data_IF_871243283988
#
_entry.id   IF_871243283988
#
_cell.length_a   1.000
_cell.length_b   1.000
_cell.length_c   1.000
_cell.angle_alpha   90.00
_cell.angle_beta   90.00
_cell.angle_gamma   90.00
#
_symmetry.space_group_name_H-M   'P 1'
#
loop_
_entity.id
_entity.type
_entity.pdbx_description
1 polymer ?
2 non-polymer ?
3 non-polymer ?
4 non-polymer ?
5 water ?
#
# COMPACT_ATOMS: atom_id res chain seq x y z
N UNK A 21 -2.41 23.19 -16.72
CA UNK A 21 -2.31 22.19 -15.62
C UNK A 21 -3.07 20.92 -15.98
N UNK A 22 -3.44 20.13 -14.95
CA UNK A 22 -4.17 18.89 -15.18
C UNK A 22 -5.66 19.16 -15.23
N UNK A 23 -6.27 18.83 -16.36
CA UNK A 23 -7.67 19.05 -16.59
C UNK A 23 -8.48 17.77 -16.77
N UNK A 24 -7.81 16.70 -17.14
CA UNK A 24 -8.48 15.42 -17.40
C UNK A 24 -7.57 14.27 -17.04
N UNK A 25 -8.06 13.37 -16.18
CA UNK A 25 -7.29 12.25 -15.67
C UNK A 25 -7.92 10.93 -16.03
N UNK A 26 -7.11 10.02 -16.58
CA UNK A 26 -7.51 8.63 -16.76
C UNK A 26 -7.23 7.87 -15.47
N UNK A 27 -8.28 7.25 -14.96
CA UNK A 27 -8.22 6.42 -13.77
C UNK A 27 -7.92 4.97 -14.17
N UNK A 28 -6.64 4.61 -14.17
CA UNK A 28 -6.22 3.32 -14.65
C UNK A 28 -6.27 2.31 -13.52
N UNK A 29 -7.47 2.13 -12.98
CA UNK A 29 -7.69 1.15 -11.94
C UNK A 29 -9.18 0.89 -11.81
N UNK A 30 -9.60 0.23 -10.73
CA UNK A 30 -10.96 -0.19 -10.58
C UNK A 30 -11.35 -0.18 -9.10
N UNK A 31 -12.55 -0.64 -8.80
CA UNK A 31 -12.95 -0.82 -7.41
C UNK A 31 -12.91 0.43 -6.54
N UNK A 32 -12.59 0.23 -5.27
CA UNK A 32 -12.66 1.29 -4.30
C UNK A 32 -11.63 2.38 -4.60
N UNK A 33 -10.43 2.01 -5.01
CA UNK A 33 -9.41 3.05 -5.22
C UNK A 33 -9.75 3.93 -6.41
N UNK A 34 -10.36 3.34 -7.43
CA UNK A 34 -10.83 4.11 -8.57
C UNK A 34 -11.90 5.11 -8.13
N UNK A 35 -12.83 4.69 -7.28
CA UNK A 35 -13.80 5.65 -6.69
C UNK A 35 -13.12 6.75 -5.85
N UNK A 36 -12.11 6.39 -5.08
CA UNK A 36 -11.37 7.30 -4.23
C UNK A 36 -10.73 8.40 -5.10
N UNK A 37 -10.17 7.96 -6.23
CA UNK A 37 -9.49 8.88 -7.13
C UNK A 37 -10.49 9.77 -7.82
N UNK A 38 -11.63 9.21 -8.21
CA UNK A 38 -12.66 10.01 -8.86
C UNK A 38 -13.15 11.11 -7.92
N UNK A 39 -13.32 10.79 -6.64
CA UNK A 39 -13.83 11.76 -5.69
C UNK A 39 -12.82 12.90 -5.55
N UNK A 40 -11.54 12.58 -5.50
CA UNK A 40 -10.51 13.65 -5.43
C UNK A 40 -10.51 14.54 -6.68
N UNK A 41 -10.62 13.90 -7.84
CA UNK A 41 -10.60 14.65 -9.09
C UNK A 41 -11.74 15.65 -9.09
N UNK A 42 -12.90 15.14 -8.72
CA UNK A 42 -14.13 15.89 -8.78
C UNK A 42 -14.10 17.07 -7.82
N UNK A 43 -13.50 16.86 -6.65
CA UNK A 43 -13.30 17.97 -5.73
C UNK A 43 -12.40 19.06 -6.31
N UNK A 44 -11.40 18.65 -7.09
CA UNK A 44 -10.49 19.58 -7.74
C UNK A 44 -11.01 20.13 -9.08
N UNK A 45 -12.14 19.64 -9.54
CA UNK A 45 -12.69 20.13 -10.79
C UNK A 45 -12.03 19.51 -12.01
N UNK A 46 -11.37 18.37 -11.79
CA UNK A 46 -10.65 17.66 -12.83
C UNK A 46 -11.56 16.63 -13.50
N UNK A 47 -11.62 16.66 -14.84
CA UNK A 47 -12.50 15.75 -15.57
C UNK A 47 -11.96 14.34 -15.46
N UNK A 48 -12.85 13.35 -15.46
CA UNK A 48 -12.45 11.95 -15.28
C UNK A 48 -12.79 11.08 -16.49
N UNK A 49 -11.89 10.14 -16.76
CA UNK A 49 -12.04 9.09 -17.77
C UNK A 49 -11.91 7.77 -17.02
N UNK A 50 -12.96 6.96 -17.01
CA UNK A 50 -12.90 5.68 -16.34
C UNK A 50 -12.64 4.65 -17.40
N UNK A 51 -11.45 4.04 -17.38
CA UNK A 51 -11.19 2.89 -18.23
C UNK A 51 -11.59 1.65 -17.44
N UNK A 52 -12.25 0.72 -18.13
CA UNK A 52 -12.83 -0.44 -17.44
C UNK A 52 -12.89 -1.68 -18.33
N UNK A 53 -12.89 -2.84 -17.70
CA UNK A 53 -13.07 -4.09 -18.43
C UNK A 53 -14.56 -4.31 -18.65
N UNK A 54 -14.91 -5.30 -19.49
CA UNK A 54 -16.30 -5.61 -19.76
C UNK A 54 -17.08 -6.00 -18.48
N UNK A 55 -16.39 -6.54 -17.49
CA UNK A 55 -17.06 -7.01 -16.28
C UNK A 55 -17.35 -5.87 -15.30
N UNK A 56 -16.76 -4.71 -15.53
CA UNK A 56 -16.79 -3.61 -14.57
C UNK A 56 -17.62 -2.42 -15.06
N UNK A 57 -18.47 -2.67 -16.04
CA UNK A 57 -19.35 -1.65 -16.57
C UNK A 57 -20.20 -1.03 -15.47
N UNK A 58 -20.47 -1.80 -14.43
CA UNK A 58 -21.41 -1.39 -13.40
C UNK A 58 -20.72 -0.91 -12.13
N UNK A 59 -19.40 -0.74 -12.17
CA UNK A 59 -18.70 -0.14 -11.05
C UNK A 59 -19.24 1.25 -10.81
N UNK A 60 -19.31 1.60 -9.53
CA UNK A 60 -19.86 2.89 -9.10
C UNK A 60 -19.11 4.06 -9.77
N UNK A 61 -17.79 4.04 -9.72
CA UNK A 61 -17.01 5.15 -10.28
C UNK A 61 -17.18 5.26 -11.79
N UNK A 62 -17.37 4.13 -12.47
CA UNK A 62 -17.62 4.16 -13.90
C UNK A 62 -18.92 4.91 -14.16
N UNK A 63 -19.93 4.58 -13.37
CA UNK A 63 -21.24 5.19 -13.48
C UNK A 63 -21.24 6.68 -13.15
N UNK A 64 -20.30 7.12 -12.31
CA UNK A 64 -20.12 8.54 -12.01
C UNK A 64 -19.15 9.31 -12.92
N UNK A 65 -18.36 8.61 -13.72
CA UNK A 65 -17.32 9.27 -14.51
C UNK A 65 -17.88 10.15 -15.63
N UNK A 66 -17.13 11.18 -15.99
CA UNK A 66 -17.49 12.06 -17.11
C UNK A 66 -17.41 11.34 -18.44
N UNK A 67 -16.40 10.48 -18.61
CA UNK A 67 -16.24 9.68 -19.84
C UNK A 67 -15.89 8.27 -19.47
N UNK A 68 -16.31 7.29 -20.27
CA UNK A 68 -15.95 5.90 -20.03
C UNK A 68 -15.40 5.26 -21.30
N UNK A 69 -14.41 4.39 -21.13
CA UNK A 69 -13.84 3.62 -22.24
C UNK A 69 -13.60 2.18 -21.83
N UNK A 70 -14.20 1.25 -22.55
CA UNK A 70 -13.95 -0.16 -22.28
C UNK A 70 -12.61 -0.56 -22.89
N UNK A 71 -11.65 -0.93 -22.05
CA UNK A 71 -10.29 -1.26 -22.53
C UNK A 71 -9.99 -2.75 -22.75
N UNK A 72 -10.98 -3.61 -22.57
CA UNK A 72 -10.78 -5.03 -22.85
C UNK A 72 -11.75 -5.90 -22.07
N UNK A 73 -11.64 -7.23 -22.27
CA UNK A 73 -12.44 -8.26 -21.58
C UNK A 73 -12.08 -8.39 -20.11
N UNK A 74 -12.78 -9.27 -19.42
CA UNK A 74 -12.69 -9.37 -17.97
C UNK A 74 -11.28 -9.60 -17.39
N UNK A 75 -10.51 -10.54 -17.95
CA UNK A 75 -9.23 -10.86 -17.31
C UNK A 75 -8.27 -9.68 -17.24
N UNK A 76 -7.65 -9.51 -16.08
CA UNK A 76 -6.71 -8.42 -15.84
C UNK A 76 -5.72 -8.26 -16.98
N UNK A 77 -5.11 -9.36 -17.39
CA UNK A 77 -4.11 -9.37 -18.47
C UNK A 77 -4.54 -8.62 -19.72
N UNK A 78 -5.84 -8.63 -19.97
CA UNK A 78 -6.32 -8.14 -21.25
C UNK A 78 -7.08 -6.81 -21.07
N UNK A 79 -7.11 -6.33 -19.83
CA UNK A 79 -7.69 -5.03 -19.56
C UNK A 79 -6.79 -4.12 -18.70
N UNK A 80 -6.83 -4.28 -17.38
CA UNK A 80 -6.17 -3.32 -16.49
C UNK A 80 -4.63 -3.40 -16.55
N UNK A 81 -4.13 -4.46 -17.18
CA UNK A 81 -2.68 -4.62 -17.42
C UNK A 81 -2.34 -4.40 -18.86
N UNK A 82 -3.33 -3.98 -19.65
CA UNK A 82 -3.14 -3.70 -21.07
C UNK A 82 -2.59 -2.30 -21.34
N UNK A 83 -1.28 -2.19 -21.38
CA UNK A 83 -0.63 -0.90 -21.53
C UNK A 83 -1.03 -0.12 -22.78
N UNK A 84 -1.01 -0.77 -23.96
CA UNK A 84 -1.39 0.09 -25.09
C UNK A 84 -2.86 0.49 -25.08
N UNK A 85 -3.75 -0.31 -24.52
CA UNK A 85 -5.16 0.08 -24.52
C UNK A 85 -5.38 1.27 -23.57
N UNK A 86 -4.65 1.30 -22.46
CA UNK A 86 -4.83 2.35 -21.48
C UNK A 86 -4.27 3.67 -22.03
N UNK A 87 -3.12 3.56 -22.70
CA UNK A 87 -2.51 4.75 -23.25
C UNK A 87 -3.37 5.28 -24.39
N UNK A 88 -3.94 4.36 -25.17
CA UNK A 88 -4.83 4.70 -26.27
C UNK A 88 -6.05 5.41 -25.74
N UNK A 89 -6.51 5.02 -24.55
CA UNK A 89 -7.63 5.72 -23.91
C UNK A 89 -7.27 7.17 -23.57
N UNK A 90 -6.08 7.38 -23.01
CA UNK A 90 -5.64 8.75 -22.76
C UNK A 90 -5.55 9.57 -24.05
N UNK A 91 -5.11 8.93 -25.12
CA UNK A 91 -4.93 9.59 -26.42
C UNK A 91 -6.25 10.06 -27.02
N UNK A 92 -7.22 9.17 -27.12
CA UNK A 92 -8.49 9.49 -27.77
C UNK A 92 -9.30 10.51 -26.96
N UNK A 93 -9.16 10.51 -25.63
CA UNK A 93 -9.90 11.48 -24.80
C UNK A 93 -9.16 12.81 -24.63
N UNK A 94 -7.92 12.88 -25.11
CA UNK A 94 -7.10 14.06 -24.91
C UNK A 94 -6.86 14.30 -23.42
N UNK A 95 -6.62 13.22 -22.68
CA UNK A 95 -6.37 13.32 -21.25
C UNK A 95 -4.98 13.92 -21.03
N UNK A 96 -4.74 14.43 -19.82
CA UNK A 96 -3.47 15.05 -19.47
C UNK A 96 -2.59 14.10 -18.63
N UNK A 97 -3.23 13.21 -17.89
CA UNK A 97 -2.52 12.42 -16.89
C UNK A 97 -3.21 11.09 -16.63
N UNK A 98 -2.47 10.16 -16.05
CA UNK A 98 -2.99 8.82 -15.77
C UNK A 98 -2.64 8.49 -14.33
N UNK A 99 -3.65 8.12 -13.55
CA UNK A 99 -3.48 7.73 -12.18
C UNK A 99 -3.61 6.21 -12.12
N UNK A 100 -2.51 5.52 -11.74
CA UNK A 100 -2.44 4.05 -11.70
C UNK A 100 -3.04 3.36 -10.45
N UNK A 101 -3.48 4.13 -9.46
CA UNK A 101 -3.99 3.58 -8.23
C UNK A 101 -2.92 2.77 -7.54
N UNK A 102 -3.31 1.64 -6.96
CA UNK A 102 -2.36 0.68 -6.41
C UNK A 102 -2.62 -0.66 -7.08
N UNK A 103 -1.65 -1.57 -7.01
CA UNK A 103 -1.70 -2.82 -7.73
C UNK A 103 -1.53 -2.60 -9.22
N UNK A 104 -1.99 -3.58 -9.99
CA UNK A 104 -1.97 -3.49 -11.46
C UNK A 104 -0.67 -2.88 -11.99
N UNK A 105 -0.72 -1.74 -12.67
CA UNK A 105 0.49 -1.22 -13.31
C UNK A 105 1.20 -0.10 -12.51
N UNK A 106 0.79 0.11 -11.27
CA UNK A 106 1.26 1.28 -10.53
C UNK A 106 2.74 1.24 -10.21
N UNK A 107 3.34 0.05 -10.18
CA UNK A 107 4.77 -0.05 -9.94
C UNK A 107 5.47 -0.72 -11.12
N UNK A 108 4.87 -0.56 -12.29
CA UNK A 108 5.42 -1.08 -13.52
C UNK A 108 6.13 0.06 -14.26
N UNK A 109 7.46 0.03 -14.22
CA UNK A 109 8.27 1.09 -14.80
C UNK A 109 8.15 1.15 -16.32
N UNK A 110 7.95 0.01 -16.98
CA UNK A 110 7.71 0.05 -18.42
C UNK A 110 6.43 0.85 -18.74
N UNK A 111 5.38 0.69 -17.94
CA UNK A 111 4.17 1.49 -18.12
C UNK A 111 4.41 2.99 -17.85
N UNK A 112 5.08 3.31 -16.75
CA UNK A 112 5.40 4.70 -16.43
C UNK A 112 6.19 5.35 -17.55
N UNK A 113 7.10 4.58 -18.12
CA UNK A 113 8.03 5.06 -19.12
C UNK A 113 7.25 5.36 -20.39
N UNK A 114 6.32 4.46 -20.73
CA UNK A 114 5.53 4.59 -21.94
C UNK A 114 4.51 5.72 -21.83
N UNK A 115 4.03 5.97 -20.62
CA UNK A 115 3.02 6.98 -20.38
C UNK A 115 3.70 8.33 -20.61
N UNK A 116 4.87 8.53 -20.01
CA UNK A 116 5.60 9.80 -20.17
C UNK A 116 6.11 10.00 -21.59
N UNK A 117 6.58 8.93 -22.21
CA UNK A 117 7.10 8.99 -23.56
C UNK A 117 5.97 9.33 -24.52
N UNK A 118 4.74 9.00 -24.13
CA UNK A 118 3.57 9.29 -24.96
C UNK A 118 2.97 10.68 -24.70
N UNK A 119 3.57 11.45 -23.80
CA UNK A 119 3.21 12.84 -23.62
C UNK A 119 2.29 13.10 -22.45
N UNK A 120 1.91 12.06 -21.71
CA UNK A 120 1.01 12.19 -20.57
C UNK A 120 1.79 12.23 -19.26
N UNK A 121 1.20 12.84 -18.24
CA UNK A 121 1.80 12.83 -16.92
C UNK A 121 1.42 11.53 -16.20
N UNK A 122 2.42 10.83 -15.69
CA UNK A 122 2.20 9.66 -14.84
C UNK A 122 2.05 10.18 -13.42
N UNK A 123 0.93 9.87 -12.77
CA UNK A 123 0.71 10.29 -11.39
C UNK A 123 1.40 9.28 -10.48
N UNK A 124 2.66 9.56 -10.17
CA UNK A 124 3.56 8.62 -9.55
C UNK A 124 4.98 9.12 -9.77
N UNK A 125 5.97 8.37 -9.31
CA UNK A 125 7.34 8.79 -9.59
C UNK A 125 7.76 8.52 -11.01
N UNK A 126 8.95 8.99 -11.35
CA UNK A 126 9.54 8.76 -12.65
C UNK A 126 9.86 7.28 -12.81
N UNK A 127 9.98 6.83 -14.06
CA UNK A 127 10.22 5.42 -14.33
C UNK A 127 11.54 4.97 -13.71
N UNK A 128 12.53 5.84 -13.73
CA UNK A 128 13.87 5.49 -13.27
C UNK A 128 13.82 5.11 -11.80
N UNK A 129 13.05 5.90 -11.05
CA UNK A 129 12.93 5.72 -9.61
C UNK A 129 12.09 4.49 -9.26
N UNK A 130 11.04 4.23 -10.02
CA UNK A 130 10.29 3.00 -9.85
C UNK A 130 11.22 1.79 -10.01
N UNK A 131 12.06 1.80 -11.05
CA UNK A 131 13.00 0.70 -11.28
C UNK A 131 13.99 0.59 -10.14
N UNK A 132 14.47 1.74 -9.69
CA UNK A 132 15.46 1.77 -8.63
C UNK A 132 14.94 1.04 -7.38
N UNK A 133 13.75 1.44 -6.93
CA UNK A 133 13.17 0.87 -5.73
C UNK A 133 12.41 -0.42 -5.99
N UNK A 134 12.26 -0.80 -7.26
CA UNK A 134 11.63 -2.06 -7.60
C UNK A 134 12.56 -3.27 -7.49
N UNK A 135 13.84 -3.00 -7.31
CA UNK A 135 14.84 -4.04 -7.17
C UNK A 135 15.39 -3.99 -5.76
N UNK A 136 15.34 -5.12 -5.05
CA UNK A 136 15.64 -5.13 -3.63
C UNK A 136 17.06 -4.69 -3.36
N UNK A 137 18.02 -5.22 -4.11
CA UNK A 137 19.42 -4.87 -3.87
C UNK A 137 19.70 -3.39 -4.14
N UNK A 138 19.26 -2.87 -5.29
CA UNK A 138 19.49 -1.46 -5.57
C UNK A 138 18.71 -0.57 -4.61
N UNK A 139 17.55 -1.04 -4.16
CA UNK A 139 16.72 -0.27 -3.24
C UNK A 139 17.49 -0.06 -1.95
N UNK A 140 18.00 -1.17 -1.42
CA UNK A 140 18.72 -1.16 -0.15
C UNK A 140 19.97 -0.32 -0.26
N UNK A 141 20.64 -0.38 -1.41
CA UNK A 141 21.84 0.42 -1.59
C UNK A 141 21.50 1.91 -1.47
N UNK A 142 20.42 2.31 -2.13
CA UNK A 142 20.02 3.72 -2.10
C UNK A 142 19.62 4.19 -0.71
N UNK A 143 18.92 3.34 0.03
CA UNK A 143 18.51 3.66 1.40
C UNK A 143 19.73 3.82 2.31
N UNK A 144 20.66 2.89 2.16
CA UNK A 144 21.93 2.89 2.90
C UNK A 144 22.70 4.18 2.63
N UNK A 145 22.71 4.61 1.38
CA UNK A 145 23.40 5.85 1.02
C UNK A 145 22.69 7.03 1.65
N UNK A 146 21.37 6.96 1.69
CA UNK A 146 20.55 8.03 2.23
C UNK A 146 20.51 8.06 3.76
N UNK A 147 21.05 7.03 4.39
CA UNK A 147 21.05 6.96 5.84
C UNK A 147 19.75 6.40 6.44
N UNK A 148 18.97 5.71 5.62
CA UNK A 148 17.79 5.01 6.13
C UNK A 148 18.26 3.65 6.65
N UNK A 149 17.87 3.30 7.88
CA UNK A 149 18.43 2.07 8.45
C UNK A 149 17.89 0.83 7.75
N UNK A 150 18.78 -0.14 7.53
CA UNK A 150 18.47 -1.35 6.80
C UNK A 150 18.77 -2.60 7.64
N UNK A 151 18.19 -3.73 7.25
CA UNK A 151 18.51 -4.98 7.91
C UNK A 151 19.96 -5.29 7.62
N UNK A 152 20.73 -5.66 8.64
CA UNK A 152 22.10 -6.14 8.38
C UNK A 152 22.10 -7.30 7.39
N UNK A 153 22.90 -7.17 6.33
CA UNK A 153 22.91 -8.15 5.27
C UNK A 153 24.14 -8.08 4.40
N UNK A 154 24.09 -8.77 3.27
CA UNK A 154 25.26 -8.94 2.41
C UNK A 154 25.61 -7.66 1.67
N UNK A 155 24.68 -6.71 1.68
CA UNK A 155 24.90 -5.43 1.00
C UNK A 155 25.44 -5.69 -0.40
N UNK A 156 24.55 -6.21 -1.24
CA UNK A 156 24.90 -6.62 -2.57
C UNK A 156 24.63 -8.10 -2.69
N UNK A 157 24.72 -8.62 -3.92
CA UNK A 157 24.51 -10.05 -4.18
C UNK A 157 25.60 -10.97 -3.63
N UNK A 158 25.17 -12.20 -3.37
CA UNK A 158 26.05 -13.29 -3.00
C UNK A 158 26.66 -13.89 -4.25
N UNK A 159 27.81 -14.54 -4.13
CA UNK A 159 28.31 -15.40 -5.21
C UNK A 159 27.77 -16.80 -4.92
N UNK A 160 28.43 -17.84 -5.42
CA UNK A 160 28.38 -19.11 -4.71
C UNK A 160 29.79 -19.65 -4.55
N UNK A 161 30.69 -18.76 -4.14
CA UNK A 161 31.85 -19.19 -3.38
C UNK A 161 31.32 -19.34 -1.96
N UNK A 162 31.30 -20.58 -1.49
CA UNK A 162 30.59 -20.90 -0.27
C UNK A 162 31.35 -20.44 0.97
N UNK A 163 32.68 -20.42 0.92
CA UNK A 163 33.49 -20.01 2.07
C UNK A 163 33.21 -18.55 2.42
N UNK A 164 33.11 -17.72 1.37
CA UNK A 164 32.86 -16.29 1.55
C UNK A 164 31.42 -16.06 2.05
N UNK A 165 30.47 -16.76 1.46
CA UNK A 165 29.07 -16.68 1.88
C UNK A 165 28.88 -17.12 3.34
N UNK A 166 29.69 -18.08 3.77
CA UNK A 166 29.62 -18.56 5.15
C UNK A 166 30.20 -17.50 6.08
N UNK A 167 31.30 -16.86 5.67
CA UNK A 167 31.85 -15.77 6.46
C UNK A 167 30.81 -14.69 6.68
N UNK A 168 30.11 -14.30 5.62
CA UNK A 168 29.17 -13.21 5.74
C UNK A 168 28.01 -13.57 6.63
N UNK A 169 27.43 -14.75 6.42
CA UNK A 169 26.30 -15.16 7.25
C UNK A 169 26.72 -15.13 8.71
N UNK A 170 27.94 -15.60 8.97
CA UNK A 170 28.46 -15.64 10.34
C UNK A 170 28.52 -14.22 10.93
N UNK A 171 28.98 -13.28 10.12
CA UNK A 171 29.02 -11.87 10.49
C UNK A 171 27.63 -11.32 10.88
N UNK A 172 26.69 -11.46 9.95
CA UNK A 172 25.31 -11.05 10.11
C UNK A 172 24.73 -11.71 11.35
N UNK A 173 24.91 -13.02 11.44
CA UNK A 173 24.35 -13.80 12.54
C UNK A 173 23.11 -14.55 12.14
N UNK A 174 23.11 -15.86 12.40
CA UNK A 174 21.95 -16.69 12.12
C UNK A 174 20.87 -16.37 13.18
N UNK A 175 19.59 -16.55 12.82
CA UNK A 175 19.19 -17.07 11.51
C UNK A 175 19.28 -15.99 10.45
N UNK A 176 19.57 -16.41 9.23
CA UNK A 176 19.60 -15.48 8.12
C UNK A 176 18.56 -15.94 7.11
N UNK A 177 18.34 -15.09 6.12
CA UNK A 177 17.32 -15.32 5.11
C UNK A 177 17.88 -14.96 3.76
N UNK A 178 17.81 -15.92 2.84
CA UNK A 178 18.15 -15.71 1.45
C UNK A 178 16.93 -15.17 0.68
N UNK A 179 17.16 -14.17 -0.17
CA UNK A 179 16.09 -13.41 -0.80
C UNK A 179 16.35 -13.02 -2.27
N UNK A 180 15.30 -13.12 -3.09
CA UNK A 180 15.35 -12.72 -4.48
C UNK A 180 15.40 -11.19 -4.59
N UNK A 181 16.20 -10.68 -5.51
CA UNK A 181 16.24 -9.24 -5.73
C UNK A 181 14.94 -8.79 -6.41
N UNK A 182 14.23 -9.72 -7.02
CA UNK A 182 12.96 -9.42 -7.67
C UNK A 182 11.83 -10.31 -7.20
N UNK A 189 12.20 -16.71 -1.33
CA UNK A 189 12.48 -16.32 0.05
C UNK A 189 12.61 -17.56 0.97
N UNK A 190 13.86 -17.94 1.27
CA UNK A 190 14.17 -19.16 2.04
C UNK A 190 15.02 -18.85 3.26
N UNK A 191 14.73 -19.50 4.40
CA UNK A 191 15.46 -19.26 5.66
C UNK A 191 16.58 -20.24 5.87
N UNK A 192 17.62 -19.77 6.54
CA UNK A 192 18.72 -20.61 6.97
C UNK A 192 19.00 -20.37 8.45
N UNK A 193 18.87 -21.41 9.26
CA UNK A 193 19.06 -21.26 10.70
C UNK A 193 20.39 -21.80 11.15
N UNK A 194 21.09 -22.49 10.24
CA UNK A 194 22.43 -22.97 10.53
C UNK A 194 23.31 -23.05 9.29
N UNK A 195 24.61 -23.08 9.54
CA UNK A 195 25.64 -23.00 8.51
C UNK A 195 25.61 -24.15 7.51
N UNK A 196 25.33 -25.35 8.00
CA UNK A 196 25.43 -26.54 7.17
C UNK A 196 24.36 -26.55 6.09
N UNK A 197 23.34 -25.72 6.29
CA UNK A 197 22.22 -25.63 5.37
C UNK A 197 22.40 -24.52 4.35
N UNK A 198 23.43 -23.70 4.50
CA UNK A 198 23.55 -22.44 3.77
C UNK A 198 23.79 -22.59 2.26
N UNK A 199 24.75 -23.43 1.87
CA UNK A 199 25.14 -23.49 0.47
C UNK A 199 23.95 -23.90 -0.37
N UNK A 200 23.37 -25.06 -0.03
CA UNK A 200 22.24 -25.58 -0.78
C UNK A 200 21.00 -24.70 -0.59
N UNK A 201 20.91 -24.03 0.55
CA UNK A 201 19.84 -23.07 0.79
C UNK A 201 19.91 -21.93 -0.22
N UNK A 202 21.13 -21.47 -0.50
CA UNK A 202 21.35 -20.39 -1.47
C UNK A 202 21.12 -20.89 -2.90
N UNK A 203 21.86 -21.93 -3.28
CA UNK A 203 21.80 -22.48 -4.64
C UNK A 203 20.37 -22.67 -5.12
N UNK A 204 19.55 -23.26 -4.26
CA UNK A 204 18.20 -23.63 -4.62
C UNK A 204 17.24 -22.43 -4.61
N UNK A 205 17.62 -21.35 -3.93
CA UNK A 205 16.77 -20.17 -3.82
C UNK A 205 16.82 -19.36 -5.11
N UNK A 206 17.97 -19.39 -5.78
CA UNK A 206 18.12 -18.72 -7.06
C UNK A 206 17.01 -19.22 -8.00
N UNK A 207 16.76 -20.53 -7.94
CA UNK A 207 15.76 -21.18 -8.79
C UNK A 207 14.42 -21.30 -8.07
N UNK A 216 17.28 -13.45 -12.42
CA UNK A 216 17.08 -13.74 -11.00
C UNK A 216 18.39 -13.64 -10.20
N UNK A 217 18.52 -12.63 -9.34
CA UNK A 217 19.68 -12.57 -8.42
C UNK A 217 19.25 -12.72 -6.97
N UNK A 218 20.21 -13.01 -6.10
CA UNK A 218 19.94 -13.22 -4.67
C UNK A 218 20.89 -12.43 -3.72
N UNK A 219 20.37 -12.07 -2.55
CA UNK A 219 21.18 -11.50 -1.46
C UNK A 219 20.77 -12.15 -0.16
N UNK A 220 21.48 -11.88 0.94
CA UNK A 220 21.05 -12.41 2.23
C UNK A 220 21.09 -11.35 3.31
N UNK A 221 20.17 -11.45 4.26
CA UNK A 221 20.14 -10.50 5.36
C UNK A 221 19.67 -11.20 6.62
N UNK A 222 19.67 -10.49 7.75
CA UNK A 222 19.29 -11.08 9.01
C UNK A 222 17.81 -11.47 8.97
N UNK A 223 17.46 -12.61 9.53
CA UNK A 223 16.05 -12.94 9.69
C UNK A 223 15.58 -12.44 11.05
N UNK A 224 14.60 -11.54 11.02
CA UNK A 224 14.01 -10.99 12.24
C UNK A 224 12.80 -11.83 12.60
N UNK A 225 12.78 -12.37 13.80
CA UNK A 225 11.77 -13.39 14.11
C UNK A 225 10.45 -12.85 14.66
N UNK A 226 10.48 -11.76 15.42
CA UNK A 226 9.24 -11.20 15.99
C UNK A 226 9.09 -9.69 15.73
N UNK A 227 9.13 -9.26 14.46
CA UNK A 227 9.02 -7.83 14.23
C UNK A 227 7.58 -7.42 13.95
N UNK A 228 7.32 -6.13 14.07
CA UNK A 228 6.06 -5.53 13.64
C UNK A 228 6.25 -4.90 12.29
N UNK A 229 5.17 -4.64 11.59
CA UNK A 229 5.28 -3.96 10.31
C UNK A 229 4.89 -2.50 10.54
N UNK A 230 5.86 -1.60 10.42
CA UNK A 230 5.60 -0.18 10.66
C UNK A 230 6.11 0.58 9.46
N UNK A 231 5.28 1.45 8.89
CA UNK A 231 5.59 2.06 7.61
C UNK A 231 5.33 3.56 7.63
N UNK A 232 6.23 4.33 7.03
CA UNK A 232 6.18 5.77 7.09
C UNK A 232 5.67 6.31 5.76
N UNK A 233 4.66 7.17 5.84
CA UNK A 233 4.09 7.82 4.68
C UNK A 233 4.86 9.09 4.37
N UNK A 234 5.20 9.26 3.10
CA UNK A 234 5.80 10.50 2.62
C UNK A 234 5.10 11.06 1.38
N UNK A 235 5.38 12.34 1.16
CA UNK A 235 5.04 13.05 -0.07
C UNK A 235 6.28 13.87 -0.43
N UNK A 236 6.60 13.94 -1.71
CA UNK A 236 7.71 14.74 -2.20
C UNK A 236 7.22 15.41 -3.46
N UNK A 237 7.55 16.69 -3.67
CA UNK A 237 7.05 17.42 -4.84
C UNK A 237 8.17 17.87 -5.79
N UNK A 238 7.78 18.56 -6.86
CA UNK A 238 8.73 19.02 -7.87
C UNK A 238 9.32 20.37 -7.49
N UNK A 239 9.09 20.79 -6.25
CA UNK A 239 9.66 22.03 -5.74
C UNK A 239 10.73 21.76 -4.69
N UNK A 240 11.22 20.52 -4.62
CA UNK A 240 12.28 20.19 -3.68
C UNK A 240 11.82 19.99 -2.25
N UNK A 241 10.53 19.83 -2.06
CA UNK A 241 9.98 19.58 -0.72
C UNK A 241 9.73 18.10 -0.51
N UNK A 242 9.79 17.67 0.74
CA UNK A 242 9.45 16.30 1.10
C UNK A 242 9.06 16.29 2.56
N UNK A 243 7.93 15.67 2.87
CA UNK A 243 7.41 15.57 4.22
C UNK A 243 7.07 14.13 4.57
N UNK A 244 7.08 13.84 5.86
CA UNK A 244 6.63 12.56 6.37
C UNK A 244 5.35 12.75 7.15
N UNK A 245 4.46 11.76 7.06
CA UNK A 245 3.16 11.85 7.71
C UNK A 245 2.99 10.69 8.66
N UNK A 246 3.80 10.72 9.72
CA UNK A 246 3.77 9.73 10.76
C UNK A 246 3.88 8.31 10.16
N UNK A 247 3.22 7.34 10.77
CA UNK A 247 3.43 5.96 10.40
C UNK A 247 2.17 5.17 10.60
N UNK A 248 2.14 3.96 10.07
CA UNK A 248 1.03 3.05 10.26
C UNK A 248 1.62 1.73 10.70
N UNK A 249 0.88 1.02 11.53
CA UNK A 249 1.23 -0.33 11.92
C UNK A 249 0.32 -1.27 11.17
N UNK A 250 0.90 -2.21 10.43
CA UNK A 250 0.13 -3.12 9.60
C UNK A 250 0.48 -4.57 9.91
N UNK A 251 0.68 -4.87 11.18
CA UNK A 251 1.22 -6.16 11.58
C UNK A 251 0.20 -7.30 11.50
N UNK A 252 -1.07 -6.97 11.57
CA UNK A 252 -2.12 -7.99 11.45
C UNK A 252 -2.22 -8.42 10.01
N UNK A 253 -1.62 -9.57 9.70
CA UNK A 253 -1.52 -10.03 8.33
C UNK A 253 -1.78 -11.50 8.26
N UNK A 254 -2.23 -11.96 7.09
CA UNK A 254 -2.38 -13.37 6.84
C UNK A 254 -1.78 -13.63 5.48
N UNK A 255 -0.84 -14.58 5.41
CA UNK A 255 -0.20 -14.87 4.14
C UNK A 255 0.34 -13.60 3.51
N UNK A 256 0.96 -12.75 4.32
CA UNK A 256 1.59 -11.53 3.84
C UNK A 256 0.59 -10.52 3.25
N UNK A 257 -0.71 -10.73 3.51
CA UNK A 257 -1.76 -9.79 3.12
C UNK A 257 -2.33 -9.06 4.35
N UNK A 258 -2.34 -7.72 4.29
CA UNK A 258 -2.76 -6.92 5.43
C UNK A 258 -4.28 -7.04 5.63
N UNK A 259 -4.70 -7.05 6.89
CA UNK A 259 -6.09 -7.28 7.23
C UNK A 259 -6.66 -6.08 8.00
N UNK A 260 -5.90 -5.61 8.99
CA UNK A 260 -6.25 -4.45 9.79
C UNK A 260 -5.02 -3.56 9.88
N UNK A 261 -5.21 -2.27 9.72
CA UNK A 261 -4.12 -1.31 9.83
C UNK A 261 -4.51 -0.21 10.80
N UNK A 262 -3.51 0.43 11.39
CA UNK A 262 -3.80 1.50 12.33
C UNK A 262 -2.74 2.58 12.26
N UNK A 263 -3.07 3.75 12.80
CA UNK A 263 -2.11 4.86 12.89
C UNK A 263 -2.51 5.73 14.07
N UNK A 264 -1.53 6.30 14.77
CA UNK A 264 -0.12 6.00 14.58
C UNK A 264 0.20 4.60 15.10
N UNK A 265 1.47 4.20 15.03
CA UNK A 265 1.89 2.91 15.52
C UNK A 265 2.10 3.01 17.02
N UNK A 266 1.49 2.09 17.77
CA UNK A 266 1.68 2.12 19.22
C UNK A 266 3.14 1.98 19.64
N UNK A 267 3.52 2.73 20.67
CA UNK A 267 4.85 2.65 21.24
C UNK A 267 5.79 3.66 20.63
N UNK A 268 5.41 4.23 19.49
CA UNK A 268 6.29 5.16 18.78
C UNK A 268 6.11 6.58 19.27
N UNK A 269 7.20 7.15 19.77
CA UNK A 269 7.16 8.51 20.30
C UNK A 269 7.38 9.53 19.20
N UNK A 270 7.07 10.79 19.47
CA UNK A 270 7.30 11.83 18.48
C UNK A 270 8.78 11.97 18.14
N UNK A 271 9.66 11.69 19.10
CA UNK A 271 11.09 11.83 18.83
C UNK A 271 11.54 10.76 17.84
N UNK A 272 11.12 9.53 18.08
CA UNK A 272 11.45 8.43 17.18
C UNK A 272 10.85 8.70 15.80
N UNK A 273 9.58 9.13 15.79
CA UNK A 273 8.89 9.53 14.56
C UNK A 273 9.66 10.57 13.74
N UNK A 274 10.19 11.59 14.40
CA UNK A 274 10.87 12.65 13.69
C UNK A 274 12.21 12.17 13.15
N UNK A 275 12.87 11.28 13.89
CA UNK A 275 14.14 10.71 13.44
C UNK A 275 13.95 9.88 12.16
N UNK A 276 13.18 8.80 12.28
CA UNK A 276 13.01 7.90 11.14
C UNK A 276 12.31 8.64 10.01
N UNK A 277 11.34 9.47 10.38
CA UNK A 277 10.57 10.22 9.40
C UNK A 277 11.47 11.11 8.57
N UNK A 278 12.34 11.85 9.24
CA UNK A 278 13.20 12.81 8.56
C UNK A 278 14.21 12.11 7.66
N UNK A 279 14.70 10.95 8.09
CA UNK A 279 15.57 10.17 7.22
C UNK A 279 14.83 9.73 5.95
N UNK A 280 13.55 9.40 6.09
CA UNK A 280 12.75 9.04 4.92
C UNK A 280 12.54 10.21 3.94
N UNK A 281 12.21 11.38 4.46
CA UNK A 281 12.02 12.54 3.60
C UNK A 281 13.33 12.89 2.85
N UNK A 282 14.45 12.90 3.56
CA UNK A 282 15.70 13.19 2.86
C UNK A 282 16.04 12.11 1.85
N UNK A 283 15.69 10.85 2.13
CA UNK A 283 15.88 9.80 1.13
C UNK A 283 15.09 10.13 -0.14
N UNK A 284 13.87 10.64 0.03
CA UNK A 284 13.08 11.09 -1.12
C UNK A 284 13.85 12.08 -1.95
N UNK A 285 14.39 13.09 -1.29
CA UNK A 285 15.19 14.08 -2.04
C UNK A 285 16.40 13.50 -2.77
N UNK A 286 17.22 12.72 -2.08
CA UNK A 286 18.42 12.15 -2.67
C UNK A 286 18.07 11.38 -3.94
N UNK A 287 17.00 10.59 -3.88
CA UNK A 287 16.65 9.73 -5.01
C UNK A 287 15.74 10.43 -6.02
N UNK A 288 15.39 11.68 -5.75
CA UNK A 288 14.54 12.43 -6.65
C UNK A 288 13.13 11.89 -6.70
N UNK A 289 12.59 11.53 -5.53
CA UNK A 289 11.26 10.96 -5.47
C UNK A 289 10.20 12.02 -5.79
N UNK A 290 9.08 11.57 -6.34
CA UNK A 290 7.99 12.47 -6.71
C UNK A 290 6.65 11.79 -6.40
N UNK A 291 5.77 12.49 -5.70
CA UNK A 291 4.43 11.98 -5.43
C UNK A 291 4.30 11.36 -4.06
N UNK A 292 3.28 10.50 -3.88
CA UNK A 292 3.12 9.77 -2.63
C UNK A 292 3.95 8.48 -2.62
N UNK A 293 4.48 8.11 -1.46
CA UNK A 293 5.17 6.85 -1.34
C UNK A 293 5.24 6.40 0.10
N UNK A 294 5.63 5.14 0.33
CA UNK A 294 5.74 4.62 1.68
C UNK A 294 7.03 3.82 1.87
N UNK A 295 7.74 4.13 2.95
CA UNK A 295 8.89 3.32 3.35
C UNK A 295 8.39 2.30 4.37
N UNK A 296 8.39 1.03 4.00
CA UNK A 296 8.03 -0.05 4.92
C UNK A 296 9.22 -0.59 5.69
N UNK A 297 9.04 -0.76 7.00
CA UNK A 297 10.07 -1.26 7.87
C UNK A 297 9.57 -2.46 8.66
N UNK A 298 10.49 -3.37 8.97
CA UNK A 298 10.32 -4.30 10.07
C UNK A 298 10.88 -3.61 11.32
N UNK A 299 10.11 -3.63 12.39
CA UNK A 299 10.38 -2.86 13.58
C UNK A 299 10.54 -3.83 14.75
N UNK A 300 11.71 -3.86 15.37
CA UNK A 300 11.98 -4.83 16.43
C UNK A 300 12.93 -4.27 17.47
N UNK A 301 12.65 -4.58 18.74
CA UNK A 301 13.39 -4.03 19.87
C UNK A 301 13.86 -2.60 19.67
N UNK A 302 12.96 -1.74 19.22
CA UNK A 302 13.24 -0.32 19.20
C UNK A 302 13.89 0.18 17.93
N UNK A 303 14.24 -0.75 17.04
CA UNK A 303 14.96 -0.37 15.82
C UNK A 303 14.14 -0.58 14.55
N UNK A 304 14.34 0.31 13.60
CA UNK A 304 13.71 0.22 12.29
C UNK A 304 14.63 -0.46 11.29
N UNK A 305 14.08 -1.29 10.42
CA UNK A 305 14.87 -1.95 9.37
C UNK A 305 14.07 -1.97 8.05
N UNK A 306 14.60 -1.29 7.04
CA UNK A 306 13.93 -1.11 5.76
C UNK A 306 13.73 -2.43 5.03
N UNK A 307 12.55 -2.64 4.47
CA UNK A 307 12.35 -3.80 3.60
C UNK A 307 11.84 -3.49 2.20
N UNK A 308 11.14 -2.38 2.02
CA UNK A 308 10.52 -2.08 0.73
C UNK A 308 10.08 -0.62 0.69
N UNK A 309 10.21 0.03 -0.46
CA UNK A 309 9.49 1.27 -0.67
C UNK A 309 8.40 1.01 -1.68
N UNK A 310 7.17 1.27 -1.29
CA UNK A 310 6.07 1.22 -2.23
C UNK A 310 6.02 2.57 -2.90
N UNK A 311 6.19 2.58 -4.22
CA UNK A 311 6.28 3.85 -4.92
C UNK A 311 4.94 4.20 -5.54
N UNK A 312 3.95 4.40 -4.67
CA UNK A 312 2.55 4.52 -5.05
C UNK A 312 1.74 4.82 -3.79
N UNK A 313 0.47 5.19 -3.98
CA UNK A 313 -0.48 5.24 -2.88
C UNK A 313 -0.70 3.80 -2.41
N UNK A 314 -1.05 3.64 -1.13
CA UNK A 314 -1.34 2.32 -0.56
C UNK A 314 -2.81 2.19 -0.17
N UNK A 315 -3.28 0.97 -0.10
CA UNK A 315 -4.64 0.68 0.33
C UNK A 315 -4.94 1.41 1.62
N UNK A 316 -4.02 1.32 2.58
CA UNK A 316 -4.31 1.78 3.93
C UNK A 316 -4.07 3.28 4.18
N UNK A 317 -3.90 4.04 3.11
CA UNK A 317 -3.69 5.48 3.26
C UNK A 317 -4.72 6.22 4.11
N UNK A 318 -5.99 5.76 4.12
CA UNK A 318 -6.94 6.57 4.90
C UNK A 318 -6.64 6.70 6.42
N UNK A 319 -5.97 5.75 7.05
CA UNK A 319 -5.74 5.91 8.50
C UNK A 319 -4.84 7.12 8.76
N UNK A 320 -3.92 7.35 7.84
CA UNK A 320 -3.02 8.50 7.94
C UNK A 320 -3.79 9.77 7.71
N UNK A 321 -4.73 9.78 6.77
CA UNK A 321 -5.57 10.95 6.55
C UNK A 321 -6.34 11.33 7.81
N UNK A 322 -6.84 10.32 8.51
CA UNK A 322 -7.69 10.58 9.68
C UNK A 322 -6.91 11.23 10.81
N UNK A 323 -5.64 10.87 10.97
CA UNK A 323 -4.85 11.40 12.08
C UNK A 323 -4.02 12.64 11.75
N UNK A 324 -3.93 13.01 10.47
CA UNK A 324 -3.16 14.20 10.09
C UNK A 324 -3.99 15.29 9.44
N UNK A 325 -5.15 14.95 8.90
CA UNK A 325 -5.95 15.91 8.15
C UNK A 325 -5.49 16.13 6.70
N UNK A 326 -4.59 15.30 6.21
CA UNK A 326 -4.11 15.45 4.84
C UNK A 326 -4.95 14.59 3.91
N UNK A 327 -5.20 15.09 2.71
CA UNK A 327 -5.93 14.35 1.69
C UNK A 327 -4.84 13.85 0.75
N UNK A 328 -4.47 12.58 0.86
CA UNK A 328 -3.27 12.12 0.17
C UNK A 328 -3.42 11.98 -1.35
N UNK A 329 -4.61 11.62 -1.81
CA UNK A 329 -4.85 11.47 -3.25
C UNK A 329 -4.94 12.84 -3.90
N UNK A 330 -5.58 13.77 -3.20
CA UNK A 330 -5.58 15.14 -3.67
C UNK A 330 -4.16 15.72 -3.76
N UNK A 331 -3.31 15.45 -2.76
CA UNK A 331 -1.91 15.84 -2.87
C UNK A 331 -1.22 15.16 -4.04
N UNK A 332 -1.55 13.90 -4.33
CA UNK A 332 -0.96 13.23 -5.49
C UNK A 332 -1.26 14.01 -6.76
N UNK A 333 -2.50 14.45 -6.89
CA UNK A 333 -2.91 15.16 -8.10
C UNK A 333 -2.27 16.53 -8.23
N UNK A 334 -2.20 17.24 -7.11
CA UNK A 334 -1.60 18.57 -7.10
C UNK A 334 -0.09 18.48 -7.41
N UNK A 335 0.58 17.46 -6.88
CA UNK A 335 2.02 17.25 -7.13
C UNK A 335 2.24 16.92 -8.62
N UNK A 336 1.38 16.07 -9.16
CA UNK A 336 1.46 15.69 -10.58
C UNK A 336 1.28 16.89 -11.49
N UNK A 337 0.43 17.84 -11.11
CA UNK A 337 0.21 19.05 -11.90
C UNK A 337 1.33 20.06 -11.78
N UNK A 338 2.32 19.78 -10.94
CA UNK A 338 3.44 20.70 -10.79
C UNK A 338 3.42 21.53 -9.51
N UNK A 339 2.37 21.39 -8.70
CA UNK A 339 2.21 22.27 -7.54
C UNK A 339 3.06 21.79 -6.38
N UNK A 340 3.29 22.67 -5.40
CA UNK A 340 3.97 22.25 -4.17
C UNK A 340 3.02 21.49 -3.24
N UNK A 341 3.56 20.64 -2.37
CA UNK A 341 2.76 20.04 -1.31
C UNK A 341 2.08 21.22 -0.60
N UNK A 342 0.84 21.06 -0.18
CA UNK A 342 0.07 22.22 0.28
C UNK A 342 0.25 22.56 1.76
N UNK A 343 1.29 22.02 2.39
CA UNK A 343 1.59 22.33 3.79
C UNK A 343 3.08 22.09 4.05
N UNK A 344 3.55 22.50 5.23
CA UNK A 344 4.94 22.27 5.62
C UNK A 344 5.00 21.24 6.74
N UNK A 345 6.19 20.67 6.95
CA UNK A 345 6.34 19.60 7.93
C UNK A 345 5.83 20.03 9.30
N UNK A 346 6.10 21.27 9.67
CA UNK A 346 5.72 21.80 10.97
C UNK A 346 4.21 21.95 11.08
N UNK A 347 3.51 21.89 9.95
CA UNK A 347 2.05 22.00 9.95
C UNK A 347 1.35 20.69 10.33
N UNK A 348 2.05 19.57 10.20
CA UNK A 348 1.40 18.29 10.48
C UNK A 348 1.64 17.90 11.94
N UNK A 349 0.55 17.63 12.64
CA UNK A 349 0.63 17.13 14.01
C UNK A 349 -0.35 15.98 14.17
N UNK A 350 0.18 14.82 14.54
CA UNK A 350 -0.62 13.62 14.77
C UNK A 350 -1.66 13.92 15.84
N UNK A 351 -2.93 13.70 15.53
CA UNK A 351 -3.97 13.81 16.54
C UNK A 351 -4.85 12.59 16.50
N UNK A 352 -5.03 11.97 17.66
CA UNK A 352 -5.98 10.87 17.78
C UNK A 352 -5.38 9.62 17.18
N UNK A 353 -6.25 8.70 16.81
CA UNK A 353 -5.85 7.38 16.39
C UNK A 353 -6.88 6.89 15.40
N UNK A 354 -6.50 6.00 14.49
CA UNK A 354 -7.41 5.52 13.45
C UNK A 354 -7.12 4.06 13.15
N UNK A 355 -8.17 3.35 12.77
CA UNK A 355 -8.10 1.92 12.43
C UNK A 355 -8.81 1.67 11.13
N UNK A 356 -8.39 0.65 10.39
CA UNK A 356 -9.01 0.30 9.13
C UNK A 356 -9.14 -1.22 9.08
N UNK A 357 -10.34 -1.70 8.79
CA UNK A 357 -10.61 -3.09 8.48
C UNK A 357 -10.92 -3.28 6.99
N UNK A 358 -10.14 -4.15 6.34
CA UNK A 358 -10.37 -4.49 4.94
C UNK A 358 -11.47 -5.52 4.86
N UNK A 359 -12.64 -5.07 4.43
CA UNK A 359 -13.77 -5.98 4.27
C UNK A 359 -13.75 -6.66 2.90
N UNK A 360 -13.59 -7.97 2.94
CA UNK A 360 -13.45 -8.80 1.76
C UNK A 360 -14.64 -9.72 1.60
N UNK A 361 -14.98 -9.99 0.34
CA UNK A 361 -15.98 -11.00 0.00
C UNK A 361 -15.29 -12.35 -0.06
N UNK A 362 -15.23 -13.02 1.09
CA UNK A 362 -14.58 -14.31 1.21
C UNK A 362 -15.14 -15.00 2.46
N UNK A 363 -15.02 -16.33 2.51
CA UNK A 363 -15.41 -17.07 3.71
C UNK A 363 -14.48 -16.66 4.86
N UNK A 364 -15.04 -16.37 6.04
CA UNK A 364 -14.20 -15.85 7.14
C UNK A 364 -13.24 -16.89 7.73
N UNK A 365 -13.45 -18.15 7.39
CA UNK A 365 -12.62 -19.26 7.86
C UNK A 365 -11.64 -19.79 6.80
N UNK A 366 -12.17 -20.16 5.63
CA UNK A 366 -11.35 -20.75 4.55
C UNK A 366 -10.65 -19.67 3.71
N UNK A 367 -11.20 -18.46 3.75
CA UNK A 367 -10.71 -17.34 2.95
C UNK A 367 -10.87 -17.59 1.46
N UNK A 368 -11.76 -18.50 1.11
CA UNK A 368 -12.15 -18.74 -0.27
C UNK A 368 -13.02 -17.58 -0.76
N UNK A 369 -12.79 -17.09 -1.99
CA UNK A 369 -13.56 -15.90 -2.42
C UNK A 369 -15.06 -16.18 -2.51
N UNK A 370 -15.86 -15.12 -2.42
CA UNK A 370 -17.31 -15.27 -2.34
C UNK A 370 -17.96 -14.27 -3.28
N UNK A 371 -17.78 -14.46 -4.59
CA UNK A 371 -18.37 -13.53 -5.55
C UNK A 371 -19.88 -13.70 -5.57
N UNK A 372 -20.59 -12.74 -6.13
CA UNK A 372 -22.03 -12.88 -6.30
C UNK A 372 -22.75 -11.61 -5.93
N UNK A 373 -24.07 -11.67 -5.97
CA UNK A 373 -24.85 -10.46 -5.84
C UNK A 373 -25.06 -10.01 -4.39
N UNK A 374 -24.77 -8.75 -4.13
CA UNK A 374 -25.10 -8.18 -2.83
C UNK A 374 -26.53 -7.70 -2.94
N UNK A 375 -27.43 -8.42 -2.29
CA UNK A 375 -28.85 -8.09 -2.31
C UNK A 375 -29.11 -6.84 -1.52
N UNK A 376 -28.59 -6.80 -0.30
CA UNK A 376 -28.67 -5.59 0.50
C UNK A 376 -27.36 -5.20 1.15
N UNK A 377 -27.06 -3.93 1.07
CA UNK A 377 -25.94 -3.41 1.79
C UNK A 377 -26.48 -2.41 2.79
N UNK A 378 -26.08 -2.56 4.05
CA UNK A 378 -26.27 -1.48 5.00
C UNK A 378 -24.94 -1.06 5.57
N UNK A 379 -24.51 0.14 5.22
CA UNK A 379 -23.21 0.61 5.69
C UNK A 379 -23.37 1.46 6.94
N UNK A 380 -22.35 1.43 7.80
CA UNK A 380 -22.42 2.05 9.12
C UNK A 380 -22.09 3.53 9.01
N UNK A 381 -22.26 4.29 10.09
CA UNK A 381 -21.97 5.72 10.06
C UNK A 381 -21.87 6.29 11.47
N UNK A 382 -22.08 7.60 11.56
CA UNK A 382 -21.95 8.32 12.82
C UNK A 382 -20.60 8.98 12.94
N UNK A 383 -20.38 9.60 14.10
CA UNK A 383 -19.13 10.28 14.39
C UNK A 383 -17.94 9.32 14.33
N UNK A 384 -16.92 9.72 13.59
CA UNK A 384 -15.65 8.99 13.58
C UNK A 384 -15.69 7.74 12.74
N UNK A 385 -16.69 7.61 11.89
CA UNK A 385 -16.79 6.46 11.02
C UNK A 385 -16.72 6.91 9.55
N UNK A 386 -15.88 6.22 8.79
CA UNK A 386 -15.63 6.53 7.39
C UNK A 386 -15.77 5.24 6.61
N UNK A 387 -16.43 5.31 5.46
CA UNK A 387 -16.69 4.14 4.66
C UNK A 387 -16.21 4.43 3.23
N UNK A 388 -15.23 3.66 2.78
CA UNK A 388 -14.66 3.77 1.44
C UNK A 388 -14.98 2.49 0.67
N UNK A 389 -15.98 2.54 -0.19
CA UNK A 389 -16.45 1.34 -0.89
C UNK A 389 -17.20 1.68 -2.15
N UNK A 390 -17.05 0.81 -3.14
CA UNK A 390 -17.73 0.97 -4.42
C UNK A 390 -18.95 0.08 -4.43
N UNK A 391 -19.12 -0.68 -3.38
CA UNK A 391 -20.21 -1.66 -3.35
C UNK A 391 -21.54 -1.01 -3.01
N UNK A 392 -22.59 -1.52 -3.60
CA UNK A 392 -23.93 -1.00 -3.34
C UNK A 392 -24.95 -2.14 -3.42
N UNK A 393 -26.08 -1.97 -2.74
CA UNK A 393 -27.20 -2.87 -2.94
C UNK A 393 -27.54 -3.15 -4.40
N UNK A 394 -27.44 -4.42 -4.79
CA UNK A 394 -27.72 -4.85 -6.14
C UNK A 394 -26.45 -5.03 -6.97
N UNK A 395 -25.32 -4.61 -6.43
CA UNK A 395 -24.05 -4.81 -7.10
C UNK A 395 -23.62 -6.27 -7.02
N UNK A 396 -23.04 -6.75 -8.12
CA UNK A 396 -22.52 -8.09 -8.16
C UNK A 396 -21.00 -8.07 -8.07
N UNK A 397 -20.45 -8.71 -7.05
CA UNK A 397 -19.01 -8.80 -6.90
C UNK A 397 -18.44 -9.81 -7.87
N UNK A 398 -17.59 -9.36 -8.80
CA UNK A 398 -17.14 -10.36 -9.77
C UNK A 398 -16.01 -11.27 -9.28
N UNK A 399 -15.74 -12.34 -10.02
CA UNK A 399 -14.67 -13.29 -9.69
C UNK A 399 -13.29 -12.88 -10.17
N UNK A 400 -13.20 -11.95 -11.13
CA UNK A 400 -11.99 -11.75 -11.92
C UNK A 400 -10.82 -11.01 -11.24
N UNK A 401 -11.09 -10.31 -10.15
CA UNK A 401 -10.12 -9.41 -9.54
C UNK A 401 -9.96 -9.82 -8.09
N UNK A 402 -9.56 -8.89 -7.23
CA UNK A 402 -9.44 -9.22 -5.81
C UNK A 402 -10.80 -9.23 -5.08
N UNK A 403 -10.78 -9.57 -3.79
CA UNK A 403 -12.02 -9.74 -3.02
C UNK A 403 -12.40 -8.56 -2.11
N UNK A 404 -11.65 -7.46 -2.18
CA UNK A 404 -11.98 -6.29 -1.40
C UNK A 404 -13.30 -5.67 -1.84
N UNK A 405 -14.19 -5.42 -0.90
CA UNK A 405 -15.42 -4.74 -1.24
C UNK A 405 -15.58 -3.42 -0.49
N UNK A 406 -14.92 -3.28 0.66
CA UNK A 406 -14.99 -2.04 1.40
C UNK A 406 -13.83 -1.87 2.36
N UNK A 407 -13.51 -0.64 2.70
CA UNK A 407 -12.60 -0.31 3.78
C UNK A 407 -13.39 0.47 4.81
N UNK A 408 -13.47 -0.07 6.01
CA UNK A 408 -14.17 0.57 7.13
C UNK A 408 -13.08 1.19 7.99
N UNK A 409 -13.18 2.49 8.21
CA UNK A 409 -12.13 3.24 8.85
C UNK A 409 -12.79 3.99 10.02
N UNK A 410 -12.20 3.89 11.22
CA UNK A 410 -12.68 4.70 12.33
C UNK A 410 -11.59 5.56 12.91
N UNK A 411 -12.03 6.59 13.63
CA UNK A 411 -11.14 7.53 14.25
C UNK A 411 -11.62 7.77 15.68
N UNK A 412 -10.68 7.97 16.60
CA UNK A 412 -11.00 8.39 17.95
C UNK A 412 -9.88 9.17 18.58
N UNK A 413 -10.15 9.82 19.70
CA UNK A 413 -9.12 10.55 20.43
C UNK A 413 -8.05 9.64 21.00
N UNK A 414 -8.43 8.38 21.20
CA UNK A 414 -7.54 7.40 21.76
C UNK A 414 -7.68 6.15 20.92
N UNK A 415 -6.67 5.30 20.96
CA UNK A 415 -6.74 4.01 20.32
C UNK A 415 -7.97 3.24 20.81
N UNK A 416 -8.27 3.34 22.10
CA UNK A 416 -9.37 2.56 22.69
C UNK A 416 -10.71 2.94 22.04
N UNK A 417 -10.90 4.23 21.82
CA UNK A 417 -12.13 4.72 21.23
C UNK A 417 -12.23 4.31 19.77
N UNK A 418 -11.12 4.36 19.06
CA UNK A 418 -11.13 3.93 17.67
C UNK A 418 -11.53 2.45 17.56
N UNK A 419 -11.02 1.63 18.47
CA UNK A 419 -11.33 0.22 18.45
C UNK A 419 -12.80 -0.04 18.76
N UNK A 420 -13.35 0.57 19.81
CA UNK A 420 -14.75 0.36 20.17
C UNK A 420 -15.68 0.84 19.05
N UNK A 421 -15.29 1.93 18.42
CA UNK A 421 -16.05 2.52 17.34
C UNK A 421 -16.04 1.55 16.16
N UNK A 422 -14.89 0.93 15.92
CA UNK A 422 -14.80 -0.07 14.87
C UNK A 422 -15.69 -1.28 15.20
N UNK A 423 -15.70 -1.74 16.45
CA UNK A 423 -16.53 -2.88 16.82
C UNK A 423 -18.02 -2.59 16.58
N UNK A 424 -18.46 -1.40 16.98
CA UNK A 424 -19.85 -1.01 16.84
C UNK A 424 -20.23 -0.83 15.36
N UNK A 425 -19.32 -0.25 14.59
CA UNK A 425 -19.58 -0.05 13.16
C UNK A 425 -19.69 -1.40 12.44
N UNK A 426 -18.86 -2.37 12.80
CA UNK A 426 -18.91 -3.69 12.21
C UNK A 426 -20.22 -4.38 12.57
N UNK A 427 -20.67 -4.22 13.81
CA UNK A 427 -21.91 -4.86 14.26
C UNK A 427 -23.11 -4.29 13.52
N UNK A 428 -23.01 -3.03 13.11
CA UNK A 428 -24.08 -2.41 12.31
C UNK A 428 -24.05 -2.78 10.83
N UNK A 429 -22.91 -3.24 10.34
CA UNK A 429 -22.74 -3.46 8.92
C UNK A 429 -23.41 -4.74 8.49
N UNK A 430 -24.19 -4.67 7.41
CA UNK A 430 -24.89 -5.84 6.88
C UNK A 430 -24.54 -5.95 5.39
N UNK A 431 -23.95 -7.07 5.02
CA UNK A 431 -23.73 -7.37 3.61
C UNK A 431 -24.40 -8.71 3.32
N UNK A 432 -25.48 -8.63 2.55
CA UNK A 432 -26.43 -9.74 2.41
C UNK A 432 -26.32 -10.34 1.01
N UNK A 433 -26.06 -11.64 0.95
CA UNK A 433 -26.02 -12.35 -0.32
C UNK A 433 -24.67 -12.99 -0.57
N UNK A 434 -23.63 -12.47 0.08
CA UNK A 434 -22.30 -13.07 0.02
C UNK A 434 -21.73 -13.18 1.43
N UNK A 435 -20.70 -14.01 1.58
CA UNK A 435 -19.95 -14.10 2.83
C UNK A 435 -18.93 -12.99 2.87
N UNK A 436 -18.56 -12.55 4.07
CA UNK A 436 -17.46 -11.59 4.23
C UNK A 436 -16.59 -11.99 5.39
N UNK A 437 -15.47 -11.30 5.54
CA UNK A 437 -14.54 -11.56 6.62
C UNK A 437 -14.85 -10.70 7.85
N UNK A 438 -16.05 -10.14 7.92
CA UNK A 438 -16.42 -9.33 9.08
C UNK A 438 -16.23 -10.13 10.39
N UNK A 439 -16.65 -11.40 10.42
CA UNK A 439 -16.41 -12.12 11.68
C UNK A 439 -14.90 -12.23 12.08
N UNK A 440 -14.02 -12.26 11.09
CA UNK A 440 -12.59 -12.28 11.39
C UNK A 440 -12.20 -10.96 12.07
N UNK A 441 -12.66 -9.85 11.52
CA UNK A 441 -12.36 -8.54 12.12
C UNK A 441 -12.88 -8.47 13.55
N UNK A 442 -14.06 -9.03 13.78
CA UNK A 442 -14.61 -8.97 15.11
C UNK A 442 -13.78 -9.76 16.12
N UNK A 443 -13.26 -10.92 15.70
CA UNK A 443 -12.35 -11.69 16.55
C UNK A 443 -11.02 -10.94 16.81
N UNK A 444 -10.48 -10.29 15.80
CA UNK A 444 -9.23 -9.53 15.97
C UNK A 444 -9.45 -8.41 17.02
N UNK A 445 -10.53 -7.65 16.85
CA UNK A 445 -10.74 -6.44 17.63
C UNK A 445 -10.96 -6.72 19.11
N UNK A 446 -11.46 -7.91 19.42
CA UNK A 446 -11.78 -8.27 20.79
C UNK A 446 -10.63 -9.05 21.43
N UNK A 447 -9.58 -9.28 20.66
CA UNK A 447 -8.40 -10.00 21.13
C UNK A 447 -7.66 -9.16 22.18
N UNK A 448 -7.39 -9.74 23.34
CA UNK A 448 -6.77 -9.01 24.45
C UNK A 448 -5.37 -8.51 24.10
N UNK A 449 -4.65 -9.26 23.28
CA UNK A 449 -3.32 -8.82 22.86
C UNK A 449 -3.41 -7.67 21.87
N UNK A 450 -4.38 -7.73 20.96
CA UNK A 450 -4.59 -6.61 20.06
C UNK A 450 -5.04 -5.36 20.85
N UNK A 451 -5.88 -5.57 21.84
CA UNK A 451 -6.38 -4.46 22.68
C UNK A 451 -5.21 -3.74 23.34
N UNK A 452 -4.25 -4.52 23.83
CA UNK A 452 -3.01 -3.96 24.38
C UNK A 452 -2.16 -3.26 23.34
N UNK A 453 -2.07 -3.85 22.15
CA UNK A 453 -1.36 -3.25 21.04
C UNK A 453 0.05 -3.80 20.89
N UNK A 454 0.61 -3.67 19.69
CA UNK A 454 2.00 -4.04 19.49
C UNK A 454 2.24 -5.49 19.13
N UNK A 455 1.21 -6.20 18.71
CA UNK A 455 1.41 -7.60 18.29
C UNK A 455 2.24 -7.63 17.01
N UNK A 456 2.93 -8.73 16.79
CA UNK A 456 3.89 -8.82 15.70
C UNK A 456 3.27 -9.43 14.45
N UNK A 457 4.05 -9.53 13.38
CA UNK A 457 3.51 -9.89 12.08
C UNK A 457 3.07 -11.34 11.95
N UNK A 458 3.42 -12.16 12.93
CA UNK A 458 3.03 -13.57 12.93
C UNK A 458 1.81 -13.84 13.80
N UNK A 459 1.32 -12.81 14.50
CA UNK A 459 0.31 -13.03 15.53
C UNK A 459 -0.99 -13.59 14.97
N UNK A 460 -1.50 -12.99 13.91
CA UNK A 460 -2.80 -13.42 13.37
C UNK A 460 -2.79 -14.88 12.90
N UNK A 461 -1.74 -15.29 12.20
CA UNK A 461 -1.67 -16.66 11.67
C UNK A 461 -1.65 -17.71 12.78
N UNK A 462 -0.97 -17.38 13.87
CA UNK A 462 -0.93 -18.21 15.08
C UNK A 462 -2.30 -18.34 15.72
N UNK A 463 -2.95 -17.19 15.93
CA UNK A 463 -4.28 -17.15 16.53
C UNK A 463 -5.23 -18.08 15.76
N UNK A 464 -5.17 -18.03 14.43
CA UNK A 464 -6.05 -18.85 13.62
C UNK A 464 -5.65 -20.32 13.63
X LIG B 1 -0.64 -2.24 0.01
X LIG B 1 -1.20 -0.98 -0.63
X LIG B 1 -0.96 -2.34 1.48
X LIG B 1 -1.15 -3.36 -0.86
X LIG B 1 0.85 -2.23 -0.05
X LIG C 1 6.43 -6.88 -0.17
X LIG C 1 6.32 -6.60 -1.64
X LIG C 1 5.33 -6.27 0.66
X LIG C 1 7.81 -6.66 0.42
X LIG C 1 7.27 -9.60 -0.42
X LIG C 1 6.61 -10.65 -1.29
X LIG C 1 8.51 -8.87 -0.90
X LIG C 1 6.18 -8.48 -0.03
X LIG C 1 7.60 -10.27 1.02
X LIG C 1 7.93 -9.44 2.14
X LIG C 1 7.80 -10.24 3.42
X LIG C 1 8.89 -11.15 3.55
X LIG C 1 7.81 -9.37 4.69
X LIG C 1 6.53 -8.89 5.10
X LIG C 1 8.36 -10.31 5.73
X LIG C 1 7.34 -11.08 6.37
X LIG C 1 9.27 -11.24 4.94
X LIG C 1 10.62 -10.72 5.22
X LIG C 1 11.38 -9.98 4.39
X LIG C 1 12.55 -9.67 4.99
X LIG C 1 12.55 -10.21 6.21
X LIG C 1 13.48 -10.26 7.36
X LIG C 1 14.68 -9.65 7.30
X LIG C 1 13.09 -10.94 8.47
X LIG C 1 11.89 -11.55 8.55
X LIG C 1 11.00 -11.53 7.54
X LIG C 1 11.27 -10.90 6.38
X LIG C 1 7.26 -8.57 2.17
X LIG C 1 8.95 -9.07 2.04
X LIG C 1 6.85 -10.79 3.39
X LIG C 1 8.50 -8.54 4.55
X LIG C 1 6.62 -8.37 5.89
X LIG C 1 8.95 -9.75 6.47
X LIG C 1 6.73 -10.49 6.83
X LIG C 1 9.16 -12.26 5.31
X LIG C 1 11.09 -9.68 3.40
X LIG C 1 15.32 -9.69 8.08
X LIG C 1 14.95 -9.16 6.45
X LIG C 1 11.63 -12.07 9.46
X LIG D 1 -4.86 21.26 -9.97
X LIG D 1 -4.66 20.05 -9.23
X LIG D 1 -5.29 20.95 -11.40
X LIG D 1 -6.45 21.73 -11.74
X LIG D 1 -5.62 21.86 -9.48
X LIG D 1 -3.93 21.83 -9.98
X LIG D 1 -4.39 20.25 -8.32
X LIG D 1 -4.46 21.18 -12.09
X LIG D 1 -5.52 19.89 -11.49
X LIG D 1 -6.71 21.53 -12.65
X LIG E 1 26.96 -26.28 13.40
X LIG E 1 27.86 -25.18 13.19
X LIG E 1 25.75 -26.03 12.52
X LIG E 1 26.15 -25.25 11.40
X LIG E 1 27.46 -27.22 13.11
X LIG E 1 26.67 -26.35 14.44
X LIG E 1 28.65 -25.31 13.74
X LIG E 1 25.34 -26.99 12.18
X LIG E 1 24.98 -25.51 13.10
X LIG E 1 25.39 -25.07 10.83
#
# INVERSE_FOLDING_TARGET
>A
MGSSHHHHHHSSGLVPRGSHMLEKVVIANRGEIALRILRACKELGIKTVAVHSTADRDLKHVLLADETICIGPAPSAKSYLNIPAIIAAAEVTGADAIHPGYGFLSENADFAEQVERSGFTFIGPTADVIRLMGDKVSAIKAMKKAGVPCVPGSDGPVSNDIAKNKEIAKRIGYPIIIKASGGGGGRGMRVVRSEDALEESIAMTKAEAKAAFNNDMVYMEKYLENPRHVEIQVLADTHGNAVYLAERDCSMQRRHQKVVEEAPAPGITEEVRRDIGSRCANACVEIGYRGAGTFEFLYENGEFYFIEMNTRIQVEHPVTEMITGVDLVKEQLRIAAGLPISFKQEDIKVKGHAMECRINAEDPKTFLPSPGKVNHLHSPGGLGVRWDSHVYGGYTVPPHYDSMIAKLITYGDTREVAIRRMQNALSETIIDGIKTNIPLHELILEDENFQKGGTNIHYLEKKLGMNE
>B hetero
1 PO4 P O1 O2 O3 O4
>C hetero
1 ADP PB O1B O2B O3B PA O1A O2A O3A O5' C5' C4' O4' C3' O3' C2' O2' C1' N9 C8 N7 C5 C6 N6 N1 C2 N3 C4 H5'1 H5'2 H4' H3' HO3' H2' HO2' H1' H8 HN61 HN62 H2
>D hetero
1 EDO C1 O1 C2 O2 H11 H12 HO1 H21 H22 HO2
>E hetero
1 EDO C1 O1 C2 O2 H11 H12 HO1 H21 H22 HO2
#
